data_IF_905378800711
#
_entry.id   IF_905378800711
#
_cell.length_a   1.000
_cell.length_b   1.000
_cell.length_c   1.000
_cell.angle_alpha   90.00
_cell.angle_beta   90.00
_cell.angle_gamma   90.00
#
_symmetry.space_group_name_H-M   'P 1'
#
loop_
_entity.id
_entity.type
_entity.pdbx_description
1 polymer ?
#
# COMPACT_ATOMS: atom_id res chain seq x y z
N UNK A 1 -6.96 15.79 -8.91
CA UNK A 1 -6.23 14.21 -9.28
C UNK A 1 -5.37 14.32 -9.83
N UNK A 2 -5.01 15.50 -10.06
CA UNK A 2 -4.01 15.76 -11.60
C UNK A 2 -2.53 15.60 -11.35
N UNK A 3 -2.28 14.75 -10.30
CA UNK A 3 -0.68 14.68 -10.32
C UNK A 3 0.24 13.59 -11.23
N UNK A 4 1.37 13.85 -11.54
CA UNK A 4 2.18 12.59 -12.38
C UNK A 4 1.84 11.71 -11.55
N UNK A 5 2.15 11.19 -10.24
CA UNK A 5 2.61 10.23 -10.00
C UNK A 5 0.82 9.53 -9.53
N UNK A 6 0.08 9.73 -9.47
CA UNK A 6 -1.32 9.25 -9.62
C UNK A 6 -1.27 7.74 -10.76
N UNK A 7 -2.29 7.03 -9.80
CA UNK A 7 -2.35 5.62 -10.93
C UNK A 7 -3.17 5.83 -11.89
N UNK A 8 -2.85 5.80 -13.26
CA UNK A 8 -4.24 6.53 -14.32
C UNK A 8 -4.59 5.14 -15.09
N UNK A 9 -5.74 4.99 -14.92
CA UNK A 9 -6.03 3.45 -15.83
C UNK A 9 -6.12 3.87 -17.63
N UNK A 10 -6.11 4.85 -17.89
CA UNK A 10 -5.76 5.58 -19.56
C UNK A 10 -4.15 5.42 -19.79
N UNK A 11 -3.17 5.45 -18.78
CA UNK A 11 -1.94 5.37 -18.38
C UNK A 11 -0.88 4.21 -18.29
N UNK A 12 -1.28 3.15 -18.49
CA UNK A 12 -0.88 1.34 -17.93
C UNK A 12 0.44 1.51 -18.35
N UNK A 13 0.83 1.62 -19.65
CA UNK A 13 2.16 1.66 -20.24
C UNK A 13 3.25 2.19 -19.29
N UNK A 14 2.99 3.36 -18.08
CA UNK A 14 3.49 4.19 -17.37
C UNK A 14 3.67 2.96 -15.95
N UNK A 15 4.79 2.03 -16.26
CA UNK A 15 4.89 1.51 -15.10
C UNK A 15 5.28 1.78 -13.49
N UNK A 16 5.87 2.92 -13.67
CA UNK A 16 6.01 3.87 -12.41
C UNK A 16 4.63 3.95 -11.72
N UNK A 17 4.01 4.25 -12.50
CA UNK A 17 2.33 4.75 -11.83
C UNK A 17 1.86 3.70 -10.83
N UNK A 18 2.35 1.89 -11.19
CA UNK A 18 1.57 0.92 -10.19
C UNK A 18 2.23 1.16 -8.75
N UNK A 19 3.54 2.11 -8.93
CA UNK A 19 3.94 2.23 -7.67
C UNK A 19 3.79 3.69 -6.66
N UNK A 20 4.04 4.61 -7.43
CA UNK A 20 3.82 5.86 -7.58
C UNK A 20 2.76 6.42 -7.12
N UNK A 21 1.54 6.03 -7.05
CA UNK A 21 0.29 6.72 -6.56
C UNK A 21 0.57 6.46 -5.12
N UNK A 22 1.09 5.62 -4.76
CA UNK A 22 0.90 5.68 -2.99
C UNK A 22 1.83 6.89 -2.26
N UNK A 23 2.45 8.02 -2.62
CA UNK A 23 2.58 9.24 -2.42
C UNK A 23 1.58 10.29 -2.59
N UNK A 24 0.20 10.07 -3.26
CA UNK A 24 -0.80 11.37 -3.48
C UNK A 24 -1.91 10.07 -2.55
N UNK A 25 -2.69 11.64 -2.17
CA UNK A 25 -3.42 10.70 -1.49
C UNK A 25 -4.93 11.55 -1.80
N UNK A 26 -5.95 11.44 -1.53
CA UNK A 26 -7.45 12.39 -1.91
C UNK A 26 -7.47 13.38 -1.16
N UNK A 27 -7.07 13.38 0.21
CA UNK A 27 -6.93 14.59 1.37
C UNK A 27 -6.32 14.15 2.50
N UNK A 28 -6.61 15.32 3.36
CA UNK A 28 -5.74 15.69 4.42
C UNK A 28 -6.12 14.07 5.36
N UNK A 29 -7.47 13.93 5.85
CA UNK A 29 -7.84 12.57 6.34
C UNK A 29 -7.27 11.59 5.78
N UNK A 30 -7.51 10.88 4.56
CA UNK A 30 -6.90 10.09 4.14
C UNK A 30 -5.48 9.87 4.34
N UNK A 31 -4.11 10.92 4.16
CA UNK A 31 -3.14 11.01 4.20
C UNK A 31 -2.90 10.73 5.97
N UNK A 32 -3.70 10.78 6.65
CA UNK A 32 -3.37 10.84 8.05
C UNK A 32 -3.67 9.70 8.36
N UNK A 33 -5.00 8.95 7.92
CA UNK A 33 -5.56 7.47 8.78
C UNK A 33 -4.74 6.75 7.80
N UNK A 34 -3.85 6.85 6.57
CA UNK A 34 -2.90 5.65 6.09
C UNK A 34 -1.42 5.97 7.43
N UNK A 35 -0.93 6.98 7.47
CA UNK A 35 0.43 7.50 8.10
C UNK A 35 -0.15 6.23 9.51
N UNK A 36 -1.25 7.06 10.07
CA UNK A 36 -1.73 6.19 11.83
C UNK A 36 -1.51 5.06 11.85
N UNK A 37 -1.91 3.85 10.94
CA UNK A 37 -2.34 2.84 10.71
C UNK A 37 -0.77 1.78 10.07
N UNK A 38 -0.20 2.90 9.00
CA UNK A 38 1.28 2.50 8.86
C UNK A 38 2.33 1.98 10.14
N UNK A 39 1.76 3.40 10.60
CA UNK A 39 3.17 3.65 11.57
C UNK A 39 2.67 2.46 12.98
N UNK A 40 1.17 2.49 13.54
CA UNK A 40 0.37 1.49 14.22
C UNK A 40 0.97 0.39 13.92
N UNK A 41 0.79 -0.51 12.92
CA UNK A 41 1.22 -1.50 12.42
C UNK A 41 2.57 -1.96 11.95
N UNK A 42 2.94 -1.10 11.17
CA UNK A 42 4.88 -1.50 10.52
C UNK A 42 5.54 -1.35 11.76
N UNK A 43 5.50 -0.80 12.69
CA UNK A 43 6.50 -0.20 13.64
C UNK A 43 7.20 -1.59 14.61
N UNK A 44 5.46 -2.13 14.84
CA UNK A 44 6.06 -3.42 15.93
C UNK A 44 7.02 -4.65 14.99
N UNK A 45 6.17 -4.58 13.36
CA UNK A 45 6.47 -5.87 12.28
C UNK A 45 8.05 -5.19 12.15
N UNK A 46 8.37 -3.99 12.24
CA UNK A 46 9.86 -3.61 11.55
C UNK A 46 10.85 -4.08 13.23
N UNK A 47 10.56 -4.02 13.99
CA UNK A 47 11.10 -4.67 15.56
C UNK A 47 11.45 -6.00 15.13
N UNK A 48 10.25 -6.67 14.88
CA UNK A 48 10.08 -8.30 15.00
C UNK A 48 11.41 -9.17 14.11
N UNK A 49 10.94 -8.01 12.60
CA UNK A 49 10.96 -9.02 11.39
C UNK A 49 12.42 -8.60 10.55
N UNK A 50 12.89 -6.86 10.96
CA UNK A 50 13.79 -6.04 10.13
C UNK A 50 12.84 -5.35 8.94
N UNK A 51 12.96 -3.97 9.08
CA UNK A 51 12.75 -2.92 8.40
C UNK A 51 12.58 -3.18 6.61
N UNK A 52 13.52 -3.87 6.28
CA UNK A 52 13.62 -4.15 4.66
C UNK A 52 12.60 -5.56 4.24
N UNK A 53 12.35 -6.54 5.15
CA UNK A 53 11.54 -7.59 5.07
C UNK A 53 10.07 -6.68 4.81
N UNK A 54 9.59 -5.59 5.65
CA UNK A 54 7.98 -5.20 6.13
C UNK A 54 8.16 -4.19 4.94
N UNK A 55 8.94 -3.66 5.09
CA UNK A 55 9.39 -2.63 3.51
C UNK A 55 8.95 -3.62 2.26
N UNK A 56 9.61 -4.68 1.37
CA UNK A 56 9.05 -5.78 0.70
C UNK A 56 7.53 -6.25 0.79
N UNK A 57 7.02 -6.08 2.35
CA UNK A 57 5.38 -6.46 2.09
C UNK A 57 4.50 -5.33 1.90
N UNK A 58 5.11 -4.09 2.40
CA UNK A 58 4.77 -3.19 2.02
C UNK A 58 4.22 -2.94 0.35
N UNK A 59 5.59 -2.99 0.15
CA UNK A 59 6.03 -2.57 -1.89
C UNK A 59 5.17 -3.25 -2.36
N UNK A 60 5.29 -4.87 -2.02
CA UNK A 60 4.30 -6.13 -2.72
C UNK A 60 2.71 -5.17 -2.38
N UNK A 61 2.40 -4.86 -1.24
CA UNK A 61 0.69 -4.47 -0.86
C UNK A 61 0.29 -3.55 -2.18
N UNK A 62 1.64 -2.22 -2.51
CA UNK A 62 0.72 -1.21 -3.29
C UNK A 62 1.43 -2.05 -4.76
N UNK A 63 1.85 -2.59 -5.22
CA UNK A 63 1.76 -2.75 -6.35
C UNK A 63 0.45 -3.99 -6.78
N UNK A 64 0.49 -5.39 -5.80
CA UNK A 64 -0.58 -5.61 -5.40
C UNK A 64 -1.97 -5.11 -5.58
N UNK A 65 -2.34 -3.86 -4.63
CA UNK A 65 -3.17 -3.29 -4.47
C UNK A 65 -3.51 -2.54 -6.30
N UNK A 66 -2.89 -1.73 -7.00
CA UNK A 66 -2.56 -1.23 -7.83
C UNK A 66 -3.33 -2.51 -9.30
N UNK A 67 -2.26 -3.20 -9.31
CA UNK A 67 -3.13 -4.61 -9.90
C UNK A 67 -4.17 -4.80 -9.92
N UNK A 68 -4.52 -5.38 -9.08
CA UNK A 68 -5.91 -5.49 -8.39
C UNK A 68 -7.16 -4.18 -8.67
N UNK A 69 -6.62 -3.42 -8.49
CA UNK A 69 -7.71 -2.04 -9.05
C UNK A 69 -7.94 -2.25 -10.69
N UNK A 70 -6.67 -2.39 -11.31
CA UNK A 70 -6.17 -2.56 -12.62
C UNK A 70 -7.23 -3.24 -13.06
N UNK A 71 -7.74 -4.73 -12.67
CA UNK A 71 -8.47 -6.18 -13.25
C UNK A 71 -10.03 -5.88 -12.52
N UNK A 72 -9.65 -5.20 -11.44
CA UNK A 72 -11.44 -5.39 -11.19
C UNK A 72 -12.32 -3.75 -10.79
N UNK A 73 -11.37 -2.93 -11.16
CA UNK A 73 -12.04 -1.58 -11.55
C UNK A 73 -11.39 -0.76 -12.12
N UNK A 74 -11.64 -1.35 -13.45
CA UNK A 74 -10.36 -0.93 -14.84
C UNK A 74 -10.78 0.48 -15.36
N UNK A 75 -11.92 1.28 -15.02
CA UNK A 75 -11.81 2.78 -15.41
C UNK A 75 -11.09 3.69 -14.06
N UNK A 76 -11.48 3.30 -13.24
CA UNK A 76 -10.83 4.04 -11.89
C UNK A 76 -9.52 4.40 -11.72
N UNK A 77 -8.81 5.55 -11.21
CA UNK A 77 -7.69 6.39 -10.78
C UNK A 77 -7.66 6.06 -9.72
N UNK A 78 -6.53 5.52 -8.85
CA UNK A 78 -6.18 5.08 -7.58
C UNK A 78 -4.89 5.97 -7.42
N UNK A 79 -4.97 6.66 -5.83
CA UNK A 79 -4.36 7.26 -5.27
C UNK A 79 -4.53 7.02 -3.84
N UNK A 80 -2.94 6.42 -2.92
CA UNK A 80 -3.34 6.29 -1.48
C UNK A 80 -2.02 5.26 -1.13
N UNK A 81 -1.52 5.25 0.15
CA UNK A 81 -0.49 4.16 1.01
C UNK A 81 -1.14 2.66 1.11
N UNK A 82 -2.55 3.18 0.76
CA UNK A 82 -3.53 1.71 1.28
C UNK A 82 -3.20 0.18 1.33
N UNK A 83 -2.77 0.11 -0.09
CA UNK A 83 -2.38 -1.20 -0.50
C UNK A 83 -0.99 -1.84 0.17
N UNK A 84 -0.34 -0.80 0.75
CA UNK A 84 0.72 -1.57 1.26
C UNK A 84 0.19 -1.10 2.98
N UNK A 85 -0.57 -0.41 3.40
CA UNK A 85 -1.26 -0.35 4.63
C UNK A 85 -1.80 -1.66 4.93
N UNK A 86 -2.74 -2.14 4.08
CA UNK A 86 -3.41 -3.36 4.21
C UNK A 86 -2.42 -4.52 3.50
N UNK A 87 -1.57 -4.67 3.34
CA UNK A 87 -0.61 -5.75 3.35
C UNK A 87 0.16 -5.65 4.61
N UNK A 88 0.27 -4.71 5.19
CA UNK A 88 1.08 -4.63 6.83
C UNK A 88 -0.10 -5.14 7.71
N UNK A 89 -1.44 -4.64 7.54
CA UNK A 89 -2.16 -6.02 8.39
C UNK A 89 -2.51 -7.22 8.30
N UNK A 90 -1.88 -7.77 6.72
CA UNK A 90 -1.90 -8.95 6.90
C UNK A 90 -0.67 -9.93 6.86
N UNK A 91 0.34 -9.02 7.42
CA UNK A 91 1.59 -9.43 7.67
C UNK A 91 1.56 -9.52 9.09
N UNK A 92 0.82 -8.86 10.15
CA UNK A 92 0.65 -8.99 11.33
C UNK A 92 -0.05 -9.76 11.74
N UNK A 93 -1.58 -10.30 10.97
CA UNK A 93 -2.35 -11.22 10.90
C UNK A 93 -1.47 -12.40 11.32
N UNK A 94 -0.87 -12.95 10.06
CA UNK A 94 -0.08 -14.28 9.55
C UNK A 94 0.70 -14.25 11.22
N UNK A 95 1.81 -12.93 11.32
CA UNK A 95 2.57 -13.22 12.21
C UNK A 95 2.04 -13.45 14.04
N UNK A 96 0.40 -13.00 14.27
CA UNK A 96 -0.07 -13.42 15.09
C UNK A 96 -0.13 -15.14 15.16
N UNK A 97 -0.55 -15.61 14.07
CA UNK A 97 -1.25 -16.77 13.92
C UNK A 97 0.48 -17.57 14.26
N UNK A 98 1.20 -17.43 13.36
CA UNK A 98 2.42 -18.16 13.77
C UNK A 98 3.23 -18.46 14.92
N UNK A 99 3.01 -17.27 15.81
CA UNK A 99 4.00 -17.13 16.96
C UNK A 99 3.28 -17.38 18.12
N UNK A 100 1.84 -17.70 18.11
CA UNK A 100 0.79 -17.97 19.00
C UNK A 100 0.38 -19.25 18.78
N UNK A 101 1.12 -20.06 17.95
CA UNK A 101 1.12 -21.56 18.20
C UNK A 101 1.94 -22.22 18.56
#
# INVERSE_FOLDING_TARGET
MNSPLTYRYDKREEAWRFLSYMFVHAGVQHIIGNLFLQLLIGIPLELVHKGHRVGLVYLAGVIGGSLASSIFDPRKNLVGASGGVYALIGGYFMNVIVTHQ
#
